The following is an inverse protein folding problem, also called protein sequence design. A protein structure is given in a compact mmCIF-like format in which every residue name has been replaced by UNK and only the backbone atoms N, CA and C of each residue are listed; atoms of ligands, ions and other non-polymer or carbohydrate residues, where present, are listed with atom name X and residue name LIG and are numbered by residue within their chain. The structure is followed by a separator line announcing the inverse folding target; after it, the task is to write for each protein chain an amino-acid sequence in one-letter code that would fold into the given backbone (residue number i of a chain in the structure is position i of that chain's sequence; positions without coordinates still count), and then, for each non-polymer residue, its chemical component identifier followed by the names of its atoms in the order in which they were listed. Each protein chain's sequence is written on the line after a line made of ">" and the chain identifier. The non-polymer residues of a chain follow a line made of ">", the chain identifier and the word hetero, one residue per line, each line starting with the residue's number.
data_IF_198918435727
#
_entry.id   IF_198918435727
#
_cell.length_a   1.000
_cell.length_b   1.000
_cell.length_c   1.000
_cell.angle_alpha   90.00
_cell.angle_beta   90.00
_cell.angle_gamma   90.00
#
_symmetry.space_group_name_H-M   'P 1'
#
loop_
_entity.id
_entity.type
_entity.pdbx_description
1 polymer ?
#
# COMPACT_ATOMS: atom_id res chain seq x y z
N UNK A 1 9.06 5.41 -2.84
CA UNK A 1 9.77 6.76 -2.97
C UNK A 1 10.42 7.06 -1.82
N UNK A 2 11.36 7.64 -1.45
CA UNK A 2 12.72 7.74 -0.41
C UNK A 2 12.69 9.60 -0.76
N UNK A 3 13.23 10.09 0.11
CA UNK A 3 13.41 11.30 0.28
C UNK A 3 14.99 11.48 1.12
N UNK A 4 15.86 11.81 -0.07
CA UNK A 4 16.93 11.72 0.72
C UNK A 4 17.24 13.06 1.91
N UNK A 5 17.75 12.60 3.07
CA UNK A 5 17.46 13.89 3.95
C UNK A 5 19.63 13.74 4.36
N UNK A 6 19.95 15.07 4.31
CA UNK A 6 21.35 15.17 4.76
C UNK A 6 21.46 14.37 6.55
N UNK A 7 22.42 13.89 6.47
CA UNK A 7 22.91 12.95 8.02
C UNK A 7 21.72 12.05 8.71
N UNK A 8 20.92 11.74 7.98
CA UNK A 8 20.06 10.95 8.71
C UNK A 8 19.37 9.60 7.23
N UNK A 9 19.83 9.86 6.39
CA UNK A 9 20.00 8.47 4.96
C UNK A 9 18.51 8.32 4.52
N UNK A 10 17.83 7.75 3.92
CA UNK A 10 16.38 7.42 3.21
C UNK A 10 15.68 7.60 4.13
N UNK A 11 14.75 8.90 3.81
CA UNK A 11 13.22 8.57 4.61
C UNK A 11 12.69 8.64 3.83
N UNK A 12 11.42 7.11 4.32
CA UNK A 12 10.13 6.99 3.19
C UNK A 12 9.37 8.43 3.54
N UNK A 13 9.10 9.19 2.45
CA UNK A 13 7.70 9.73 2.21
C UNK A 13 6.60 9.91 3.33
N UNK A 14 6.14 10.35 4.22
CA UNK A 14 4.90 10.33 4.99
C UNK A 14 3.54 10.33 4.14
N UNK A 15 2.48 9.33 4.63
CA UNK A 15 1.69 9.08 4.68
C UNK A 15 1.09 9.81 5.46
N UNK A 16 0.18 11.05 4.22
CA UNK A 16 -0.44 12.15 4.89
C UNK A 16 -2.28 11.88 4.15
N UNK A 17 -3.21 12.79 4.84
CA UNK A 17 -4.69 13.25 4.08
C UNK A 17 -4.34 13.19 2.45
N UNK A 18 -4.16 14.35 2.34
CA UNK A 18 -3.30 15.18 0.94
C UNK A 18 -3.15 13.81 0.08
N UNK A 19 -1.90 12.78 0.33
CA UNK A 19 -1.18 11.86 -0.61
C UNK A 19 -2.67 10.92 -0.71
N UNK A 20 -3.22 10.78 -0.16
CA UNK A 20 -4.24 9.51 0.22
C UNK A 20 -5.38 10.23 -0.83
N UNK A 21 -5.58 11.39 -0.89
CA UNK A 21 -6.79 11.97 -1.67
C UNK A 21 -6.30 12.35 -3.38
N UNK A 22 -4.85 12.21 -3.06
CA UNK A 22 -4.24 12.69 -4.43
C UNK A 22 -4.14 10.74 -5.22
N UNK A 23 -3.99 9.81 -4.57
CA UNK A 23 -3.99 8.68 -4.91
C UNK A 23 -5.29 8.36 -5.69
N UNK A 24 -6.61 8.31 -4.40
CA UNK A 24 -7.61 8.53 -5.00
C UNK A 24 -8.14 9.13 -6.16
N UNK A 25 -8.23 10.63 -6.60
CA UNK A 25 -7.86 11.26 -7.69
C UNK A 25 -7.19 10.73 -8.71
N UNK A 26 -5.81 10.61 -8.70
CA UNK A 26 -5.62 9.70 -9.52
C UNK A 26 -5.88 8.84 -10.37
N UNK A 27 -5.82 7.28 -9.29
CA UNK A 27 -6.63 6.50 -9.43
C UNK A 27 -8.30 6.23 -10.36
N UNK A 28 -8.87 7.40 -9.87
CA UNK A 28 -10.60 7.72 -10.84
C UNK A 28 -9.93 7.82 -12.28
N UNK A 29 -8.87 8.74 -12.56
CA UNK A 29 -8.86 9.06 -14.04
C UNK A 29 -7.83 7.88 -14.72
N UNK A 30 -7.20 7.42 -14.23
CA UNK A 30 -6.49 6.77 -15.06
C UNK A 30 -6.64 5.44 -14.59
N UNK A 31 -7.10 4.63 -13.83
CA UNK A 31 -7.81 3.30 -14.16
C UNK A 31 -9.42 2.51 -14.83
N UNK A 32 -10.02 4.23 -15.08
CA UNK A 32 -11.36 4.20 -16.12
C UNK A 32 -10.34 4.08 -17.87
N UNK A 33 -9.33 4.21 -18.04
CA UNK A 33 -8.61 3.13 -19.15
C UNK A 33 -8.48 2.21 -19.58
N UNK A 34 -8.76 1.78 -18.26
CA UNK A 34 -8.46 -0.05 -18.89
C UNK A 34 -10.22 -0.50 -19.14
N UNK A 35 -11.24 -0.01 -19.38
CA UNK A 35 -12.30 -0.12 -19.60
C UNK A 35 -12.48 -0.24 -20.92
N UNK A 36 -11.37 0.71 -21.61
CA UNK A 36 -11.12 0.38 -23.43
C UNK A 36 -10.35 -0.90 -23.51
N UNK A 37 -9.37 -1.43 -22.72
CA UNK A 37 -9.01 -2.48 -22.67
C UNK A 37 -9.27 -3.90 -24.06
N UNK A 38 -8.79 -4.63 -25.01
CA UNK A 38 -9.32 -5.71 -25.90
C UNK A 38 -8.50 -6.50 -25.31
N UNK A 39 -9.53 -7.88 -24.80
CA UNK A 39 -9.16 -9.02 -24.46
C UNK A 39 -8.69 -10.05 -25.80
N UNK A 40 -7.46 -10.39 -25.83
CA UNK A 40 -7.43 -11.64 -26.49
C UNK A 40 -8.14 -12.92 -26.21
N UNK A 41 -8.18 -14.02 -26.62
CA UNK A 41 -8.88 -15.11 -26.46
C UNK A 41 -7.98 -15.43 -25.06
N UNK A 42 -6.62 -15.56 -25.11
CA UNK A 42 -5.65 -16.43 -24.22
C UNK A 42 -6.03 -15.40 -22.95
N UNK A 43 -5.72 -14.09 -23.11
CA UNK A 43 -5.59 -13.04 -22.28
C UNK A 43 -7.30 -13.27 -21.81
N UNK A 44 -8.53 -13.70 -22.24
CA UNK A 44 -9.47 -13.82 -21.88
C UNK A 44 -9.62 -15.22 -20.53
N UNK A 45 -9.10 -16.25 -21.03
CA UNK A 45 -9.38 -17.61 -20.31
C UNK A 45 -8.30 -17.04 -18.74
N UNK A 46 -6.96 -16.44 -18.97
CA UNK A 46 -5.94 -16.45 -17.76
C UNK A 46 -6.89 -15.39 -16.87
N UNK A 47 -7.36 -13.98 -17.62
CA UNK A 47 -8.02 -13.45 -16.67
C UNK A 47 -9.21 -14.51 -15.73
N UNK A 48 -10.12 -15.12 -16.22
CA UNK A 48 -10.93 -15.68 -16.37
C UNK A 48 -10.61 -16.83 -15.12
N UNK A 49 -9.96 -17.61 -15.16
CA UNK A 49 -8.65 -18.65 -14.37
C UNK A 49 -8.71 -17.90 -13.20
N UNK A 50 -8.24 -16.48 -12.95
CA UNK A 50 -8.08 -15.85 -11.73
C UNK A 50 -8.99 -15.51 -11.43
N UNK A 51 -9.97 -14.54 -12.19
CA UNK A 51 -11.08 -14.30 -11.45
C UNK A 51 -12.07 -15.38 -10.58
N UNK A 52 -12.00 -16.63 -11.27
CA UNK A 52 -12.27 -18.24 -10.62
C UNK A 52 -12.10 -18.53 -9.20
N UNK A 53 -10.12 -17.82 -9.21
CA UNK A 53 -9.46 -18.41 -7.99
C UNK A 53 -9.75 -17.22 -7.36
N UNK A 54 -10.05 -15.84 -7.45
CA UNK A 54 -10.22 -15.04 -6.19
C UNK A 54 -11.89 -15.06 -5.96
N UNK A 55 -12.48 -15.54 -7.19
CA UNK A 55 -14.31 -15.79 -6.12
C UNK A 55 -14.22 -17.10 -4.95
N UNK A 56 -13.06 -17.80 -5.41
CA UNK A 56 -13.34 -19.13 -4.06
C UNK A 56 -12.55 -19.01 -2.93
N UNK A 57 -11.61 -17.66 -2.75
CA UNK A 57 -11.29 -16.89 -1.48
C UNK A 57 -12.05 -15.99 -0.61
N UNK A 58 -13.61 -15.83 -1.52
CA UNK A 58 -14.15 -14.51 -1.08
C UNK A 58 -14.70 -15.27 -0.31
N UNK A 59 -15.31 -14.78 0.77
CA UNK A 59 -15.77 -14.81 2.41
C UNK A 59 -14.97 -15.90 3.41
N UNK A 60 -13.50 -16.13 2.60
CA UNK A 60 -12.74 -16.78 3.73
C UNK A 60 -12.42 -15.67 4.76
N UNK A 61 -12.46 -16.04 6.31
CA UNK A 61 -11.71 -15.38 7.17
C UNK A 61 -10.32 -15.68 7.67
N UNK A 62 -10.16 -16.70 6.52
CA UNK A 62 -7.99 -17.16 6.94
C UNK A 62 -7.12 -15.66 5.89
N UNK A 63 -6.45 -15.44 7.32
CA UNK A 63 -5.48 -14.13 6.74
C UNK A 63 -4.76 -14.80 5.34
N UNK A 64 -4.39 -16.23 5.11
CA UNK A 64 -2.95 -16.49 4.00
C UNK A 64 -4.45 -16.18 2.99
N UNK A 65 -5.80 -16.86 2.82
CA UNK A 65 -6.91 -16.55 2.10
C UNK A 65 -6.94 -14.93 1.50
N UNK A 66 -6.63 -14.08 2.11
CA UNK A 66 -6.88 -12.80 2.27
C UNK A 66 -5.53 -12.08 1.65
N UNK A 67 -4.37 -12.71 2.19
CA UNK A 67 -3.30 -12.30 1.24
C UNK A 67 -3.29 -12.96 -0.12
N UNK A 68 -3.82 -14.35 -0.24
CA UNK A 68 -3.94 -14.82 -1.66
C UNK A 68 -4.76 -13.92 -2.81
N UNK A 69 -5.89 -13.57 -2.07
CA UNK A 69 -6.88 -12.19 -2.99
C UNK A 69 -6.36 -11.59 -2.93
N UNK A 70 -5.64 -10.65 -2.60
CA UNK A 70 -4.89 -9.40 -3.36
C UNK A 70 -3.66 -9.41 -4.06
N UNK A 71 -3.20 -10.60 -3.85
CA UNK A 71 -2.36 -11.21 -5.14
C UNK A 71 -2.52 -11.35 -6.16
N UNK A 72 -4.14 -12.16 -5.95
CA UNK A 72 -4.55 -12.40 -7.50
C UNK A 72 -5.33 -11.51 -8.07
N UNK A 73 -5.81 -10.47 -7.20
CA UNK A 73 -6.69 -9.06 -7.99
C UNK A 73 -5.39 -8.72 -8.49
N UNK A 74 -4.48 -8.24 -7.95
CA UNK A 74 -2.85 -7.66 -8.63
C UNK A 74 -2.84 -8.36 -9.42
N UNK A 75 -2.69 -9.67 -9.36
CA UNK A 75 -2.74 -10.11 -11.20
C UNK A 75 -3.64 -9.97 -11.99
N UNK A 76 -4.76 -10.09 -11.70
CA UNK A 76 -5.76 -9.47 -12.87
C UNK A 76 -5.61 -8.28 -13.54
N UNK A 77 -5.49 -6.47 -12.56
CA UNK A 77 -5.09 -5.66 -12.62
C UNK A 77 -3.96 -5.69 -13.50
N UNK A 78 -2.76 -6.42 -13.34
CA UNK A 78 -1.64 -6.26 -13.44
C UNK A 78 -1.66 -7.03 -15.22
N UNK A 79 -2.38 -7.93 -15.52
CA UNK A 79 -2.75 -8.51 -16.92
C UNK A 79 -3.62 -7.53 -17.76
N UNK A 80 -4.69 -6.94 -17.06
CA UNK A 80 -5.48 -5.82 -17.57
C UNK A 80 -4.19 -4.53 -18.32
N UNK A 81 -3.60 -4.15 -17.35
CA UNK A 81 -2.21 -3.37 -17.52
C UNK A 81 -1.29 -3.44 -18.67
N UNK A 82 -1.07 -4.70 -18.91
CA UNK A 82 -0.23 -5.24 -20.04
C UNK A 82 -0.91 -4.78 -21.54
N UNK A 83 -1.99 -4.56 -21.64
CA UNK A 83 -3.39 -4.35 -22.81
C UNK A 83 -2.95 -2.78 -22.85
N UNK A 84 -2.86 -2.07 -22.04
CA UNK A 84 -2.28 -0.31 -22.20
C UNK A 84 -1.56 -0.21 -22.23
N UNK A 85 -1.12 0.99 -23.21
CA UNK A 85 0.75 1.16 -23.70
C UNK A 85 1.56 1.43 -22.56
N UNK A 86 2.38 1.27 -22.76
CA UNK A 86 3.68 1.45 -21.64
C UNK A 86 3.78 2.52 -20.70
N UNK A 87 3.19 3.45 -20.91
CA UNK A 87 2.78 4.89 -20.18
C UNK A 87 1.79 4.83 -18.99
N UNK A 88 0.69 4.24 -19.91
CA UNK A 88 -0.77 4.03 -18.54
C UNK A 88 -0.36 2.77 -17.84
N UNK A 89 0.47 1.74 -18.42
CA UNK A 89 0.62 0.40 -17.94
C UNK A 89 1.23 0.96 -16.31
N UNK A 90 2.91 1.70 -16.85
CA UNK A 90 3.91 2.02 -15.69
C UNK A 90 2.84 2.97 -14.71
N UNK A 91 1.96 3.71 -14.86
CA UNK A 91 1.64 4.68 -14.16
C UNK A 91 0.52 3.96 -13.17
N UNK A 92 -0.53 2.92 -13.56
CA UNK A 92 -1.37 2.19 -13.17
C UNK A 92 -0.85 1.35 -11.79
N UNK A 93 0.61 0.77 -12.21
CA UNK A 93 1.34 0.08 -11.30
C UNK A 93 2.03 0.63 -10.43
N UNK A 94 2.49 2.22 -10.48
CA UNK A 94 2.84 2.87 -8.96
C UNK A 94 1.67 3.41 -8.96
N UNK A 95 0.78 3.98 -9.04
CA UNK A 95 -0.97 4.00 -8.48
C UNK A 95 -1.17 3.30 -7.36
N UNK A 96 -1.37 1.10 -8.02
CA UNK A 96 -1.82 0.38 -7.63
C UNK A 96 -0.66 0.60 -5.79
N UNK A 97 0.68 0.55 -6.61
CA UNK A 97 1.74 0.11 -5.09
C UNK A 97 1.29 1.57 -3.99
N UNK A 98 0.86 2.09 -4.38
CA UNK A 98 0.71 3.30 -3.58
C UNK A 98 -0.40 3.46 -2.71
N UNK A 99 -1.97 2.46 -3.77
CA UNK A 99 -2.59 2.80 -2.87
C UNK A 99 -2.53 1.35 -1.58
N UNK A 100 -1.44 0.30 -2.01
CA UNK A 100 -1.09 -0.48 -1.41
C UNK A 100 -0.37 -0.51 -0.39
N UNK A 101 0.44 0.91 -0.25
CA UNK A 101 1.33 1.18 0.46
C UNK A 101 -0.02 2.17 1.73
N UNK A 102 -0.60 2.91 1.01
CA UNK A 102 -2.12 3.42 2.25
C UNK A 102 -2.47 2.49 2.88
N UNK A 103 -3.08 1.06 2.36
CA UNK A 103 -3.75 -0.01 2.98
C UNK A 103 -2.54 -0.60 3.97
N UNK A 104 -1.47 -0.88 3.96
CA UNK A 104 -0.84 -1.33 4.71
C UNK A 104 -0.55 -0.25 5.90
N UNK A 105 -0.17 1.14 5.58
CA UNK A 105 -0.30 1.81 6.58
C UNK A 105 -1.49 2.03 7.47
N UNK A 106 -2.57 2.02 6.94
CA UNK A 106 -4.05 1.81 7.66
C UNK A 106 -4.52 0.32 8.20
N UNK A 107 -4.07 -0.31 8.14
CA UNK A 107 -4.07 -1.52 8.40
C UNK A 107 -3.11 -2.28 9.57
N UNK A 108 -2.39 -1.30 10.06
CA UNK A 108 -1.71 -1.38 11.30
C UNK A 108 -2.63 -1.38 12.40
N UNK A 109 -3.98 -1.93 11.89
CA UNK A 109 -5.13 -1.86 12.93
C UNK A 109 -5.96 -2.97 12.73
N UNK A 110 -7.48 -2.71 12.80
CA UNK A 110 -8.15 -3.95 13.55
C UNK A 110 -8.96 -4.04 12.27
N UNK A 111 -8.93 -3.06 10.98
CA UNK A 111 -9.59 -2.81 9.87
C UNK A 111 -8.94 -3.35 8.82
N UNK A 112 -9.44 -4.51 7.94
CA UNK A 112 -8.78 -4.98 6.47
C UNK A 112 -9.58 -4.72 5.47
N UNK A 113 -8.51 -4.16 4.73
CA UNK A 113 -9.27 -4.11 3.15
C UNK A 113 -9.04 -5.15 2.49
N UNK A 114 -10.24 -5.15 1.92
CA UNK A 114 -10.59 -6.97 1.05
C UNK A 114 -11.08 -6.26 -0.10
N UNK A 115 -9.93 -6.55 -1.56
CA UNK A 115 -10.47 -6.06 -2.83
C UNK A 115 -12.31 -6.69 -3.04
N UNK A 116 -12.80 -6.35 -4.40
CA UNK A 116 -13.77 -6.52 -4.80
C UNK A 116 -13.45 -7.58 -5.75
N UNK A 117 -14.93 -8.12 -5.97
CA UNK A 117 -15.08 -9.65 -6.88
C UNK A 117 -14.72 -8.69 -8.25
N UNK A 118 -14.01 -9.44 -8.74
CA UNK A 118 -13.36 -9.06 -10.40
C UNK A 118 -14.39 -9.04 -11.50
N UNK A 119 -15.28 -10.37 -11.11
CA UNK A 119 -16.18 -10.67 -11.78
C UNK A 119 -16.99 -10.14 -12.80
N UNK A 120 -18.09 -9.20 -12.78
CA UNK A 120 -18.78 -8.14 -12.96
C UNK A 120 -17.53 -7.26 -13.82
N UNK A 121 -16.40 -6.84 -13.70
CA UNK A 121 -15.59 -6.42 -14.84
C UNK A 121 -15.28 -7.14 -15.74
N UNK A 122 -14.64 -8.50 -15.10
CA UNK A 122 -14.31 -9.43 -16.34
C UNK A 122 -15.64 -9.26 -17.67
N UNK A 123 -16.68 -9.58 -17.07
CA UNK A 123 -18.07 -9.57 -17.57
C UNK A 123 -17.94 -8.76 -19.04
N UNK A 124 -18.34 -7.38 -18.32
CA UNK A 124 -18.34 -6.12 -18.95
C UNK A 124 -17.29 -5.59 -20.29
N UNK A 125 -15.90 -6.20 -19.82
CA UNK A 125 -14.48 -6.27 -20.85
C UNK A 125 -14.66 -7.35 -21.47
N UNK A 126 -15.53 -8.57 -21.76
CA UNK A 126 -15.40 -9.57 -22.23
C UNK A 126 -16.29 -9.40 -23.28
N UNK A 127 -18.07 -8.62 -23.10
CA UNK A 127 -18.63 -8.12 -23.72
C UNK A 127 -18.12 -6.67 -24.34
N UNK A 128 -17.41 -6.59 -24.13
CA UNK A 128 -16.75 -5.26 -24.91
C UNK A 128 -17.82 -3.66 -24.44
N UNK A 129 -18.13 -4.24 -23.11
CA UNK A 129 -19.33 -3.08 -22.32
C UNK A 129 -18.39 -2.12 -21.65
N UNK A 130 -18.02 -1.25 -22.16
CA UNK A 130 -16.94 -0.03 -21.86
C UNK A 130 -17.46 1.02 -20.61
N UNK A 131 -19.18 0.36 -20.23
CA UNK A 131 -20.00 1.78 -19.70
C UNK A 131 -20.11 1.01 -18.09
N UNK A 132 -20.05 -0.15 -18.25
CA UNK A 132 -19.85 -1.38 -17.03
C UNK A 132 -18.86 -1.65 -16.81
N UNK A 133 -17.65 -1.74 -17.38
CA UNK A 133 -15.99 -1.71 -16.85
C UNK A 133 -15.95 -0.77 -15.95
N UNK A 134 -16.62 0.50 -16.74
CA UNK A 134 -16.19 1.61 -15.91
C UNK A 134 -16.83 1.97 -14.60
N UNK A 135 -17.77 1.76 -14.70
CA UNK A 135 -18.82 1.43 -13.38
C UNK A 135 -18.11 0.42 -12.42
N UNK A 136 -17.60 -0.32 -12.46
CA UNK A 136 -17.29 -1.55 -11.61
C UNK A 136 -15.62 -1.10 -11.18
N UNK A 137 -15.17 -0.59 -12.19
CA UNK A 137 -13.65 0.20 -11.84
C UNK A 137 -14.06 1.26 -11.22
N UNK A 138 -14.58 2.40 -11.00
CA UNK A 138 -15.52 3.49 -9.98
C UNK A 138 -15.94 2.71 -8.65
N UNK A 139 -16.88 1.51 -8.37
CA UNK A 139 -17.30 1.18 -7.47
C UNK A 139 -15.82 0.43 -6.84
N UNK A 140 -14.85 -0.37 -7.02
CA UNK A 140 -13.63 -0.94 -6.69
C UNK A 140 -13.32 0.30 -6.17
N UNK A 141 -12.79 1.63 -6.79
CA UNK A 141 -12.09 2.86 -5.80
C UNK A 141 -13.38 3.65 -4.70
N UNK A 142 -14.70 3.69 -4.90
CA UNK A 142 -15.10 4.10 -4.13
C UNK A 142 -14.94 3.36 -2.64
N UNK A 143 -14.98 1.90 -2.69
CA UNK A 143 -14.82 0.83 -1.87
C UNK A 143 -13.70 1.19 -0.55
N UNK A 144 -12.43 1.91 -1.74
CA UNK A 144 -11.54 2.06 -1.35
C UNK A 144 -10.97 3.10 -0.57
N UNK A 145 -11.89 4.29 -0.85
CA UNK A 145 -12.31 5.46 -0.52
C UNK A 145 -13.13 4.91 0.93
N UNK A 146 -13.70 4.03 0.96
CA UNK A 146 -15.23 3.99 2.27
C UNK A 146 -13.86 3.58 2.86
N UNK A 147 -13.30 2.12 3.08
CA UNK A 147 -12.19 1.79 3.47
C UNK A 147 -10.93 2.71 4.45
N UNK A 148 -10.50 3.17 3.41
CA UNK A 148 -9.47 4.81 4.04
C UNK A 148 -10.44 5.55 5.03
N UNK A 149 -11.60 5.95 4.68
CA UNK A 149 -12.37 7.18 5.55
C UNK A 149 -12.78 6.56 6.67
N UNK A 150 -13.23 5.29 7.08
CA UNK A 150 -13.48 4.57 8.17
C UNK A 150 -12.03 4.00 9.09
N UNK A 151 -10.91 3.60 8.40
CA UNK A 151 -9.75 3.63 8.79
C UNK A 151 -9.21 4.72 9.62
N UNK A 152 -9.32 6.39 8.65
CA UNK A 152 -9.03 7.13 9.10
C UNK A 152 -9.79 7.98 10.48
N UNK A 153 -11.17 8.30 10.50
CA UNK A 153 -11.95 7.88 11.50
C UNK A 153 -11.95 7.41 12.80
N UNK A 154 -11.54 5.84 13.12
CA UNK A 154 -10.91 5.25 13.94
C UNK A 154 -9.84 5.71 14.58
N UNK A 155 -8.94 6.28 13.99
CA UNK A 155 -7.43 6.94 14.06
C UNK A 155 -7.16 8.06 13.70
N UNK A 156 -7.41 8.96 14.22
CA UNK A 156 -7.26 10.28 13.45
C UNK A 156 -5.79 11.05 14.11
N UNK A 157 -5.83 10.31 15.89
CA UNK A 157 -4.31 10.73 15.66
C UNK A 157 -2.62 9.87 14.88
N UNK A 158 -3.58 9.38 13.90
CA UNK A 158 -2.26 8.47 12.78
C UNK A 158 -1.81 10.08 11.54
N UNK A 159 -2.75 10.93 11.61
CA UNK A 159 -2.90 11.85 10.46
C UNK A 159 -2.23 13.01 11.10
N UNK A 160 -1.84 12.94 12.21
CA UNK A 160 -1.31 13.56 13.10
C UNK A 160 0.14 13.99 13.33
N UNK A 161 0.65 13.28 12.50
CA UNK A 161 2.57 13.05 12.45
C UNK A 161 2.89 12.25 13.31
N UNK A 162 2.14 11.02 14.11
CA UNK A 162 3.17 9.49 14.58
C UNK A 162 4.94 9.58 14.29
N UNK A 163 5.12 10.54 12.82
CA UNK A 163 6.78 9.21 12.33
C UNK A 163 7.63 10.71 12.95
N UNK A 164 6.93 12.22 13.89
CA UNK A 164 7.86 12.42 14.98
C UNK A 164 8.26 11.79 16.33
N UNK A 165 7.48 11.29 16.60
CA UNK A 165 7.45 10.76 17.68
C UNK A 165 8.43 9.56 18.16
N UNK A 166 8.22 8.21 16.95
CA UNK A 166 9.38 7.36 17.28
C UNK A 166 10.99 7.93 17.39
N UNK A 167 10.86 8.61 16.54
CA UNK A 167 12.37 9.32 16.12
C UNK A 167 12.75 9.80 17.41
N UNK A 168 12.26 10.71 18.39
CA UNK A 168 12.71 11.50 19.52
C UNK A 168 12.73 10.24 20.70
N UNK A 169 12.13 9.07 20.54
CA UNK A 169 12.02 8.15 21.77
C UNK A 169 13.37 6.82 21.41
N UNK A 170 13.56 7.16 20.11
CA UNK A 170 14.95 6.62 19.57
C UNK A 170 16.60 7.10 20.37
N UNK A 171 16.10 8.21 20.09
CA UNK A 171 17.10 9.30 20.70
C UNK A 171 17.08 9.21 22.01
N UNK A 172 16.15 9.23 22.75
CA UNK A 172 16.53 9.44 24.38
C UNK A 172 16.91 8.31 24.99
N UNK A 173 16.35 6.90 24.68
CA UNK A 173 17.04 5.38 24.81
C UNK A 173 18.65 5.56 24.52
N UNK A 174 18.85 6.38 23.26
CA UNK A 174 20.86 6.12 23.62
C UNK A 174 21.22 7.42 24.12
N UNK A 175 20.80 7.78 24.11
CA UNK A 175 20.82 9.11 25.22
C UNK A 175 21.41 8.71 26.73
N UNK A 176 20.70 7.83 27.39
CA UNK A 176 20.63 7.14 28.81
C UNK A 176 21.64 6.00 28.55
N UNK A 177 21.54 4.77 27.39
CA UNK A 177 22.96 4.19 27.51
C UNK A 177 24.64 5.41 27.49
N UNK A 178 24.39 5.61 27.52
CA UNK A 178 25.80 6.84 26.69
C UNK A 178 26.45 7.29 27.98
N UNK A 179 25.03 7.68 29.19
CA UNK A 179 25.29 8.67 30.38
C UNK A 179 25.96 7.36 31.37
N UNK A 180 25.74 6.13 31.59
CA UNK A 180 26.24 5.01 31.97
C UNK A 180 27.89 4.66 31.97
N UNK A 181 28.27 5.34 31.09
CA UNK A 181 29.77 4.44 30.78
C UNK A 181 30.43 5.45 31.10
N UNK A 182 31.01 6.62 31.84
CA UNK A 182 31.63 7.87 31.83
C UNK A 182 31.74 8.02 33.80
N UNK A 183 32.94 6.93 34.21
CA UNK A 183 32.69 6.68 35.39
C UNK A 183 33.96 5.98 35.83
N UNK A 184 35.37 5.42 35.31
CA UNK A 184 36.26 4.67 36.11
C UNK A 184 37.31 5.48 35.18
N UNK A 185 37.67 6.19 35.70
CA UNK A 185 39.62 6.60 35.77
C UNK A 185 40.43 7.69 36.74
N UNK A 186 40.67 6.97 37.71
CA UNK A 186 41.58 7.58 38.61
C UNK A 186 42.50 6.88 39.02
N UNK A 187 44.01 7.23 38.72
CA UNK A 187 45.31 6.82 39.05
C UNK A 187 45.52 6.83 40.85
N UNK A 188 46.15 6.62 41.51
CA UNK A 188 47.74 7.36 41.44
C UNK A 188 48.78 6.19 41.51
N UNK A 189 50.27 6.33 41.59
CA UNK A 189 51.06 7.17 41.48
C UNK A 189 52.13 6.64 42.38
N UNK A 190 53.09 7.26 42.23
CA UNK A 190 54.95 6.29 42.43
C UNK A 190 55.22 6.83 43.95
N UNK A 191 55.78 5.86 44.46
CA UNK A 191 57.38 6.12 45.03
C UNK A 191 58.00 4.78 45.61
N UNK A 192 59.28 4.38 44.75
CA UNK A 192 60.74 4.42 45.84
C UNK A 192 60.92 3.62 46.62
N UNK A 193 61.79 2.56 46.51
CA UNK A 193 62.68 2.13 47.61
C UNK A 193 62.49 0.85 48.34
N UNK A 194 63.44 -0.29 48.34
CA UNK A 194 64.60 -0.10 49.17
C UNK A 194 65.20 -1.21 48.58
#
# INVERSE_FOLDING_TARGET
>A
MVAPLPRQGWQAKPITGAFIGDVITARRQAEATIAYVKLTTSARERVQTLVMLAATLAGRQDPQALVTARVTDRQILDLLADRTNWFHRKWLRELWDHSQRVVCFLEAGEVQYRPLSREDLFEALAASDRAGATAELSRDIDQFETFVSRALLRRPEDLLGRSQQRSARRSRVQKLTRSTGKGARGEPGSTAKS
#
